data_IF_814665166999
#
_entry.id   IF_814665166999
#
_cell.length_a   1.000
_cell.length_b   1.000
_cell.length_c   1.000
_cell.angle_alpha   90.00
_cell.angle_beta   90.00
_cell.angle_gamma   90.00
#
_symmetry.space_group_name_H-M   'P 1'
#
loop_
_entity.id
_entity.type
_entity.pdbx_description
1 polymer ?
#
# COMPACT_ATOMS: atom_id res chain seq x y z
N UNK A 1 -24.42 0.98 -10.55
CA UNK A 1 -23.30 -0.10 -9.59
C UNK A 1 -24.02 0.08 -8.47
N UNK A 2 -24.20 -1.47 -8.18
CA UNK A 2 -24.85 -1.70 -6.55
C UNK A 2 -23.90 -0.95 -5.35
N UNK A 3 -22.62 -0.92 -5.62
CA UNK A 3 -22.18 -0.42 -4.31
C UNK A 3 -20.88 0.63 -4.86
N UNK A 4 -20.44 1.23 -3.87
CA UNK A 4 -19.12 2.14 -4.03
C UNK A 4 -18.60 2.11 -3.18
N UNK A 5 -17.33 2.95 -3.63
CA UNK A 5 -15.79 2.82 -2.92
C UNK A 5 -15.54 4.00 -2.98
N UNK A 6 -15.23 4.70 -1.97
CA UNK A 6 -14.82 6.04 -1.60
C UNK A 6 -13.36 6.12 -1.33
N UNK A 7 -12.42 6.20 -2.80
CA UNK A 7 -11.22 5.91 -2.35
C UNK A 7 -10.12 7.10 -1.73
N UNK A 8 -9.51 7.40 -0.37
CA UNK A 8 -8.58 8.43 0.38
C UNK A 8 -7.41 8.10 -0.26
N UNK A 9 -7.07 8.75 -1.29
CA UNK A 9 -5.51 8.62 -1.95
C UNK A 9 -4.60 10.28 -2.03
N UNK A 10 -3.67 9.99 -2.07
CA UNK A 10 -2.90 11.49 -2.10
C UNK A 10 -2.44 12.08 -1.02
N UNK A 11 -0.96 12.59 -1.04
CA UNK A 11 -0.81 13.05 0.26
C UNK A 11 -0.58 12.09 1.08
N UNK A 12 -1.21 12.35 2.77
CA UNK A 12 -1.29 11.63 3.72
C UNK A 12 -2.39 11.61 4.00
N UNK A 13 -3.68 10.79 3.77
CA UNK A 13 -4.93 10.90 4.38
C UNK A 13 -5.23 11.29 6.02
N UNK A 14 -4.32 10.35 6.70
CA UNK A 14 -4.57 10.25 8.39
C UNK A 14 -3.91 11.57 8.77
N UNK A 15 -2.86 12.83 8.47
CA UNK A 15 -2.97 13.85 8.72
C UNK A 15 -4.72 14.79 8.43
N UNK A 16 -5.35 14.13 7.96
CA UNK A 16 -6.80 15.07 7.29
C UNK A 16 -7.56 14.33 8.02
N UNK A 17 -7.96 13.37 8.72
CA UNK A 17 -8.39 12.85 9.90
C UNK A 17 -9.52 12.94 10.03
N UNK A 18 -9.72 14.60 10.68
CA UNK A 18 -11.15 15.14 11.35
C UNK A 18 -12.01 15.65 9.94
N UNK A 19 -11.32 16.18 8.78
CA UNK A 19 -12.07 16.36 7.59
C UNK A 19 -12.18 15.36 7.14
N UNK A 20 -11.62 14.28 7.00
CA UNK A 20 -11.98 13.26 6.35
C UNK A 20 -13.10 12.06 6.77
N UNK A 21 -13.38 12.49 8.16
CA UNK A 21 -14.33 11.84 9.09
C UNK A 21 -15.79 12.75 8.79
N UNK A 22 -15.74 14.07 8.76
CA UNK A 22 -17.08 14.74 8.43
C UNK A 22 -17.37 14.47 7.30
N UNK A 23 -16.78 14.32 6.11
CA UNK A 23 -16.97 13.67 4.83
C UNK A 23 -17.52 12.26 4.41
N UNK A 24 -17.11 11.56 5.19
CA UNK A 24 -17.66 10.12 5.61
C UNK A 24 -18.84 10.70 6.56
N UNK A 25 -19.24 11.06 7.79
CA UNK A 25 -20.29 11.42 8.10
C UNK A 25 -21.42 12.04 7.10
N UNK A 26 -20.92 12.99 5.99
CA UNK A 26 -21.75 13.64 5.60
C UNK A 26 -22.30 12.69 3.75
N UNK A 27 -21.68 11.73 3.77
CA UNK A 27 -21.55 10.96 2.72
C UNK A 27 -22.75 9.87 3.09
N UNK A 28 -22.25 9.25 4.76
CA UNK A 28 -23.45 8.48 5.02
C UNK A 28 -24.99 9.09 5.68
N UNK A 29 -25.01 10.45 5.95
CA UNK A 29 -26.55 10.61 5.75
C UNK A 29 -27.12 11.14 5.26
N UNK A 30 -26.12 11.49 3.69
CA UNK A 30 -26.91 11.48 2.40
C UNK A 30 -27.47 10.73 1.84
N UNK A 31 -26.63 9.53 1.91
CA UNK A 31 -27.13 8.09 1.30
C UNK A 31 -28.75 7.82 2.09
N UNK A 32 -28.35 7.96 3.37
CA UNK A 32 -29.66 7.56 4.05
C UNK A 32 -30.79 8.59 4.09
N UNK A 33 -30.84 9.90 3.64
CA UNK A 33 -31.87 10.45 3.41
C UNK A 33 -32.54 10.47 2.52
N UNK A 34 -31.36 10.16 1.25
CA UNK A 34 -32.08 10.13 0.08
C UNK A 34 -32.61 8.65 -0.29
N UNK A 35 -32.33 7.66 0.12
CA UNK A 35 -32.80 6.53 0.54
C UNK A 35 -32.06 5.70 -0.64
N UNK A 36 -30.58 6.35 -0.92
CA UNK A 36 -29.97 5.70 -1.89
C UNK A 36 -29.13 4.33 -1.44
N UNK A 37 -29.78 3.68 -2.64
CA UNK A 37 -29.08 1.81 -2.43
C UNK A 37 -27.37 1.80 -1.92
N UNK A 38 -26.52 2.69 -2.23
CA UNK A 38 -25.65 2.68 -2.27
C UNK A 38 -25.29 2.56 -0.31
N UNK A 39 -26.45 2.86 0.36
CA UNK A 39 -26.31 3.22 2.06
C UNK A 39 -26.09 1.76 2.18
N UNK A 40 -26.95 1.01 2.03
CA UNK A 40 -26.43 -0.46 1.94
C UNK A 40 -25.26 -1.38 1.80
N UNK A 41 -24.20 -0.59 0.95
CA UNK A 41 -22.97 -1.34 -0.16
C UNK A 41 -22.25 -0.30 -0.14
N UNK A 42 -21.36 0.39 0.53
CA UNK A 42 -20.38 1.21 0.46
C UNK A 42 -19.50 1.06 1.42
N UNK A 43 -18.01 1.01 1.22
CA UNK A 43 -17.02 1.19 1.44
C UNK A 43 -15.94 2.74 1.44
N UNK A 44 -15.35 2.85 2.14
CA UNK A 44 -13.99 3.74 2.51
C UNK A 44 -12.89 3.06 2.29
N UNK A 45 -12.38 3.33 1.55
CA UNK A 45 -10.88 2.74 0.98
C UNK A 45 -9.92 3.63 1.42
N UNK A 46 -8.58 3.22 1.87
CA UNK A 46 -7.25 4.03 2.57
C UNK A 46 -6.06 3.30 1.40
N UNK A 47 -5.26 4.35 1.31
CA UNK A 47 -3.65 3.87 1.19
C UNK A 47 -3.42 5.09 1.79
N UNK A 48 -2.37 4.95 3.11
CA UNK A 48 -1.71 5.65 4.15
C UNK A 48 -0.02 5.15 4.00
N UNK A 49 0.62 6.02 4.34
CA UNK A 49 2.20 5.61 4.91
C UNK A 49 2.10 5.09 6.10
N UNK A 50 1.04 4.93 6.97
CA UNK A 50 0.91 4.04 7.95
C UNK A 50 1.22 4.63 9.64
N UNK A 51 2.38 6.27 9.82
CA UNK A 51 3.04 6.46 10.10
C UNK A 51 2.21 7.19 11.75
N UNK A 52 1.02 7.15 11.25
CA UNK A 52 0.13 7.54 12.11
C UNK A 52 -0.86 7.12 12.28
N UNK A 53 -1.00 5.74 11.75
CA UNK A 53 -1.87 4.80 12.16
C UNK A 53 -2.23 4.46 13.55
N UNK A 54 -1.63 4.71 14.54
CA UNK A 54 -1.87 3.88 16.16
C UNK A 54 -2.25 5.82 17.00
N UNK A 55 -2.33 7.02 15.87
CA UNK A 55 -2.88 7.90 16.82
C UNK A 55 -4.32 7.73 17.40
N UNK A 56 -4.92 8.61 18.50
CA UNK A 56 -6.00 7.94 18.96
C UNK A 56 -7.28 8.58 17.86
N UNK A 57 -7.16 9.94 17.42
CA UNK A 57 -8.37 10.14 16.26
C UNK A 57 -7.92 9.35 15.40
N UNK A 58 -7.36 8.85 14.64
CA UNK A 58 -7.19 7.76 13.75
C UNK A 58 -7.89 6.56 14.22
N UNK A 59 -7.43 5.82 15.13
CA UNK A 59 -8.32 5.19 16.05
C UNK A 59 -9.59 5.09 16.30
N UNK A 60 -10.42 5.96 16.94
CA UNK A 60 -11.46 6.25 17.04
C UNK A 60 -12.18 6.78 15.96
N UNK A 61 -12.20 6.88 14.74
CA UNK A 61 -12.00 7.31 13.26
C UNK A 61 -12.46 5.53 12.46
N UNK A 62 -11.27 4.47 12.92
CA UNK A 62 -11.44 2.98 12.63
C UNK A 62 -12.60 2.17 13.52
N UNK A 63 -12.97 2.50 14.83
CA UNK A 63 -13.67 2.17 15.56
C UNK A 63 -15.14 2.28 14.74
N UNK A 64 -15.04 3.80 15.09
CA UNK A 64 -16.93 4.08 14.21
C UNK A 64 -17.12 3.73 12.93
N UNK A 65 -16.08 3.61 11.98
CA UNK A 65 -16.36 3.25 10.55
C UNK A 65 -16.03 1.34 10.18
N UNK A 66 -15.47 1.11 11.00
CA UNK A 66 -14.70 -0.42 11.13
C UNK A 66 -15.59 -1.49 10.01
N UNK A 67 -17.07 -1.92 9.99
CA UNK A 67 -17.51 -2.80 9.44
C UNK A 67 -17.69 -1.98 7.76
N UNK A 68 -17.12 -0.82 7.02
CA UNK A 68 -17.18 -0.31 5.96
C UNK A 68 -15.88 0.48 5.61
N UNK A 69 -14.45 -0.50 6.12
CA UNK A 69 -12.89 0.35 6.11
C UNK A 69 -12.44 -0.63 5.47
N UNK A 70 -11.45 -0.11 4.57
CA UNK A 70 -10.23 -1.12 3.70
C UNK A 70 -9.35 0.07 4.27
N UNK A 71 -8.10 -0.92 4.94
CA UNK A 71 -7.17 0.00 4.71
C UNK A 71 -5.47 -0.53 4.06
N UNK A 72 -5.24 -0.11 3.30
CA UNK A 72 -3.78 -0.32 3.26
C UNK A 72 -2.81 0.66 3.88
N UNK A 73 -1.49 -0.18 4.34
CA UNK A 73 -0.19 0.59 4.88
C UNK A 73 0.75 0.56 3.36
N UNK A 74 1.12 1.17 3.22
CA UNK A 74 2.54 1.71 2.12
C UNK A 74 4.08 1.51 2.42
N UNK A 75 4.38 0.10 2.62
CA UNK A 75 5.65 -0.09 3.10
C UNK A 75 6.82 -1.23 1.96
N UNK A 76 7.40 -0.85 1.49
CA UNK A 76 8.04 -0.84 0.46
C UNK A 76 9.56 -2.12 0.18
N UNK A 77 9.31 -2.77 1.28
CA UNK A 77 10.20 -3.87 1.91
C UNK A 77 11.05 -4.11 2.77
N UNK A 78 12.01 -4.58 3.03
CA UNK A 78 13.09 -4.09 3.53
C UNK A 78 13.33 -2.80 4.64
N UNK A 79 13.72 -2.41 5.54
CA UNK A 79 14.35 -1.29 5.89
C UNK A 79 15.08 -0.11 4.77
N UNK A 80 16.26 -0.75 4.31
CA UNK A 80 17.29 -0.32 3.41
C UNK A 80 16.71 -0.13 2.50
N UNK A 81 15.45 -0.90 1.37
CA UNK A 81 14.97 -0.53 0.42
C UNK A 81 13.88 0.04 0.81
N UNK A 82 12.76 0.70 1.69
CA UNK A 82 11.69 1.57 2.55
C UNK A 82 12.48 2.89 2.34
N UNK A 83 13.44 2.97 2.76
CA UNK A 83 14.35 4.02 3.70
C UNK A 83 15.24 4.77 2.27
N UNK A 84 15.15 4.41 1.54
CA UNK A 84 15.93 4.86 0.03
C UNK A 84 14.48 6.24 -0.53
N UNK A 85 13.80 5.45 -0.73
CA UNK A 85 12.42 6.51 -1.36
C UNK A 85 11.64 7.45 -0.10
N UNK A 86 11.23 6.57 0.96
CA UNK A 86 10.46 7.56 1.96
C UNK A 86 11.08 7.45 3.49
N UNK A 87 11.28 9.16 2.93
CA UNK A 87 12.63 9.89 4.18
C UNK A 87 11.37 10.63 5.11
N UNK A 88 11.84 11.16 6.22
CA UNK A 88 10.81 12.44 7.01
C UNK A 88 11.60 13.33 5.67
N UNK A 89 10.42 14.21 5.19
CA UNK A 89 10.37 15.89 4.98
C UNK A 89 10.74 16.46 6.63
N UNK A 90 11.88 17.43 6.83
CA UNK A 90 12.36 18.35 7.55
C UNK A 90 11.10 19.86 6.95
N UNK A 91 11.13 20.47 7.79
CA UNK A 91 10.60 21.59 7.52
C UNK A 91 11.59 22.31 6.37
N UNK A 92 12.99 22.35 6.20
CA UNK A 92 13.87 22.64 5.74
C UNK A 92 14.07 21.68 4.32
N UNK A 93 13.45 21.02 4.24
CA UNK A 93 13.39 20.39 3.07
C UNK A 93 12.20 21.20 2.15
N UNK A 94 11.14 20.99 3.04
CA UNK A 94 9.74 22.13 2.39
C UNK A 94 10.21 23.60 2.01
N UNK A 95 11.08 23.74 2.63
CA UNK A 95 11.66 24.96 2.03
C UNK A 95 12.39 24.87 1.12
N UNK A 96 13.23 24.03 0.43
CA UNK A 96 14.01 23.49 -0.75
C UNK A 96 15.21 23.53 -0.02
N UNK A 97 15.32 23.09 1.16
CA UNK A 97 16.75 22.91 1.60
C UNK A 97 16.89 21.70 1.88
N UNK A 98 17.71 20.98 0.79
CA UNK A 98 17.75 19.64 0.78
C UNK A 98 18.70 19.32 1.92
N UNK A 99 18.70 18.43 2.85
CA UNK A 99 19.38 17.65 3.54
C UNK A 99 20.75 16.83 3.02
N UNK A 100 22.18 16.75 4.01
CA UNK A 100 22.93 16.10 3.43
C UNK A 100 22.61 14.44 3.81
N UNK A 101 23.25 13.67 3.02
CA UNK A 101 22.48 12.15 3.16
C UNK A 101 22.72 11.43 4.13
N UNK A 102 23.54 11.75 5.01
CA UNK A 102 23.35 11.41 6.43
C UNK A 102 22.98 11.97 7.60
N UNK A 103 21.80 13.45 6.94
CA UNK A 103 21.13 13.61 8.01
C UNK A 103 19.69 12.78 7.24
N UNK A 104 19.71 12.24 6.39
CA UNK A 104 18.07 11.92 5.80
C UNK A 104 17.62 10.72 6.74
N UNK A 105 16.62 10.78 7.54
CA UNK A 105 15.75 9.19 8.02
C UNK A 105 15.04 8.90 7.35
N UNK A 106 15.14 7.73 7.05
CA UNK A 106 13.75 6.80 6.57
C UNK A 106 12.66 7.01 7.69
N UNK A 107 11.50 6.16 6.63
CA UNK A 107 10.59 5.85 7.83
C UNK A 107 9.94 4.74 8.52
N UNK A 108 10.88 3.87 7.76
CA UNK A 108 10.43 1.68 7.84
C UNK A 108 9.63 1.93 9.31
N UNK A 109 10.73 2.34 10.33
CA UNK A 109 10.77 2.12 11.80
C UNK A 109 9.06 2.49 12.35
N UNK A 110 9.03 3.71 11.86
CA UNK A 110 7.82 4.76 12.16
C UNK A 110 6.26 3.64 11.63
N UNK A 111 6.78 3.02 10.39
CA UNK A 111 5.50 2.74 10.04
C UNK A 111 5.50 0.86 10.61
N UNK A 112 6.52 0.08 10.82
CA UNK A 112 6.80 -1.06 11.21
C UNK A 112 6.28 -1.28 12.87
N UNK A 113 6.42 -0.60 12.80
CA UNK A 113 6.01 -0.43 14.78
C UNK A 113 3.86 -0.83 14.56
N UNK A 114 3.69 -0.27 13.53
CA UNK A 114 2.33 -0.26 13.31
C UNK A 114 1.38 -1.37 13.11
N UNK A 115 2.37 -2.07 11.99
CA UNK A 115 1.73 -3.21 11.30
C UNK A 115 1.02 -4.26 12.35
N UNK A 116 1.58 -4.53 13.44
CA UNK A 116 0.92 -5.96 14.23
C UNK A 116 -0.73 -5.10 14.46
N UNK A 117 -0.77 -3.72 15.17
CA UNK A 117 -1.89 -3.28 15.42
C UNK A 117 -3.16 -3.06 14.13
N UNK A 118 -2.41 -3.01 12.95
CA UNK A 118 -3.02 -3.20 11.51
C UNK A 118 -3.47 -4.37 11.43
N UNK A 119 -2.98 -5.33 10.97
CA UNK A 119 -2.99 -6.86 10.76
C UNK A 119 -3.92 -7.06 11.64
N UNK A 120 -4.02 -6.70 13.63
CA UNK A 120 -5.32 -7.45 14.31
C UNK A 120 -6.48 -6.91 13.91
N UNK A 121 -6.09 -6.07 13.23
CA UNK A 121 -7.83 -4.93 12.83
C UNK A 121 -7.84 -5.23 11.56
N UNK A 122 -7.55 -5.76 10.32
CA UNK A 122 -7.55 -5.50 9.18
C UNK A 122 -6.74 -7.02 8.62
N UNK A 123 -6.94 -7.96 9.08
CA UNK A 123 -6.39 -9.16 8.90
C UNK A 123 -5.59 -9.72 7.49
N UNK A 124 -6.83 -9.44 6.61
CA UNK A 124 -6.75 -9.61 5.22
C UNK A 124 -5.93 -8.33 4.52
N UNK A 125 -5.88 -7.42 4.93
CA UNK A 125 -5.52 -5.88 4.34
C UNK A 125 -3.96 -6.55 3.96
N UNK A 126 -3.81 -5.81 2.58
CA UNK A 126 -2.72 -5.84 1.72
C UNK A 126 -1.99 -4.64 1.89
N UNK A 127 -0.48 -4.73 1.54
CA UNK A 127 0.14 -3.28 1.46
C UNK A 127 0.61 -2.86 -0.24
N UNK A 128 1.03 -2.18 -0.41
CA UNK A 128 1.30 -1.35 -1.56
C UNK A 128 2.78 -1.38 -1.28
N UNK A 129 3.53 -1.71 -3.04
CA UNK A 129 4.93 -1.55 -3.00
C UNK A 129 5.46 -1.04 -4.28
N UNK A 130 6.12 0.17 -4.10
CA UNK A 130 6.79 0.55 -5.58
C UNK A 130 7.88 -0.10 -6.42
N UNK A 131 8.19 -0.30 -7.02
CA UNK A 131 9.68 -0.48 -7.53
C UNK A 131 9.62 0.34 -9.06
N UNK A 132 10.33 0.68 -9.15
CA UNK A 132 11.25 1.30 -10.11
C UNK A 132 12.72 0.92 -9.96
N UNK A 133 13.43 1.05 -11.45
CA UNK A 133 14.69 0.85 -12.24
C UNK A 133 15.82 0.04 -10.37
N UNK A 134 15.99 1.49 -9.72
CA UNK A 134 16.95 1.25 -8.95
C UNK A 134 16.09 0.50 -7.44
N UNK A 135 14.94 -0.12 -7.32
CA UNK A 135 14.43 -0.89 -6.60
C UNK A 135 14.35 -2.78 -7.19
N UNK A 136 14.65 -2.73 -8.57
CA UNK A 136 15.13 -3.99 -9.14
C UNK A 136 15.98 -5.00 -8.25
N UNK A 137 16.66 -5.00 -7.68
CA UNK A 137 17.54 -5.96 -6.83
C UNK A 137 17.11 -6.13 -6.03
N UNK A 138 15.85 -5.36 -5.41
CA UNK A 138 15.51 -5.85 -3.85
C UNK A 138 13.99 -6.61 -4.16
N UNK A 139 13.18 -6.92 -5.04
CA UNK A 139 12.12 -7.50 -5.30
C UNK A 139 12.30 -8.42 -4.46
N UNK A 140 12.97 -9.44 -4.67
CA UNK A 140 12.55 -10.66 -3.94
C UNK A 140 13.02 -10.68 -2.32
N UNK A 141 13.76 -9.91 -1.59
CA UNK A 141 13.98 -10.03 -0.41
C UNK A 141 13.19 -8.79 0.43
N UNK A 142 12.36 -7.97 -0.71
CA UNK A 142 11.76 -7.21 -0.14
C UNK A 142 10.38 -8.22 0.04
N UNK A 143 9.83 -8.69 -0.62
CA UNK A 143 8.61 -9.29 -0.18
C UNK A 143 8.84 -10.26 0.81
N UNK A 144 9.19 -11.43 0.39
CA UNK A 144 9.60 -12.47 1.78
C UNK A 144 9.87 -11.66 2.81
N UNK A 145 10.95 -10.43 2.88
CA UNK A 145 10.59 -9.65 4.75
C UNK A 145 8.91 -8.85 4.59
N UNK A 146 8.16 -8.76 4.10
CA UNK A 146 6.79 -8.38 4.04
C UNK A 146 5.87 -9.65 4.71
N UNK A 147 6.34 -10.50 3.82
CA UNK A 147 6.14 -12.29 4.60
C UNK A 147 5.91 -12.27 5.72
N UNK A 148 7.45 -12.13 6.18
CA UNK A 148 8.01 -11.94 7.35
C UNK A 148 7.46 -11.31 8.87
N UNK A 149 6.99 -9.94 8.33
CA UNK A 149 5.92 -9.09 9.28
C UNK A 149 4.46 -9.42 9.41
N UNK A 150 4.40 -10.96 8.48
CA UNK A 150 2.76 -11.53 8.34
C UNK A 150 1.63 -10.69 7.72
N UNK A 151 2.00 -10.19 6.48
CA UNK A 151 1.39 -9.28 5.78
C UNK A 151 1.19 -10.62 4.24
N UNK A 152 0.06 -10.62 4.40
CA UNK A 152 -0.27 -11.98 3.75
C UNK A 152 -0.58 -11.49 2.10
N UNK A 153 -0.80 -10.24 1.43
CA UNK A 153 -0.92 -9.87 0.57
C UNK A 153 -0.20 -8.48 0.04
N UNK A 154 1.00 -9.00 -1.04
CA UNK A 154 1.44 -8.28 -1.51
C UNK A 154 1.42 -7.14 -2.34
N UNK A 155 1.03 -6.31 -3.11
CA UNK A 155 0.38 -5.40 -4.49
C UNK A 155 1.59 -4.56 -4.76
N UNK A 156 2.15 -5.04 -5.71
CA UNK A 156 3.03 -4.76 -6.66
C UNK A 156 3.18 -3.85 -7.42
N UNK A 157 3.33 -2.63 -7.92
CA UNK A 157 3.23 -1.51 -8.52
C UNK A 157 4.58 -1.37 -9.39
N UNK A 158 4.70 -1.04 -10.88
CA UNK A 158 5.53 -1.16 -11.35
C UNK A 158 5.46 1.13 -11.67
N UNK A 159 6.98 1.51 -11.85
CA UNK A 159 6.68 2.79 -12.14
C UNK A 159 6.80 2.71 -13.33
N UNK A 160 5.67 4.02 -14.03
CA UNK A 160 5.49 3.90 -15.52
C UNK A 160 6.52 5.04 -16.34
N UNK A 161 7.05 5.86 -15.48
CA UNK A 161 8.20 6.85 -16.24
C UNK A 161 9.29 6.53 -16.27
N UNK A 162 9.95 7.09 -17.20
CA UNK A 162 11.09 6.66 -17.84
C UNK A 162 12.31 6.80 -16.85
N UNK A 163 12.08 5.81 -16.16
CA UNK A 163 13.32 5.96 -15.39
C UNK A 163 14.44 4.73 -15.51
N UNK A 164 13.61 4.00 -16.32
CA UNK A 164 14.40 2.44 -16.47
C UNK A 164 15.79 2.54 -17.68
N UNK A 165 16.63 1.33 -16.69
CA UNK A 165 18.10 1.32 -17.48
C UNK A 165 18.19 0.36 -18.52
N UNK A 166 19.03 0.40 -19.22
CA UNK A 166 19.39 -0.85 -20.07
C UNK A 166 19.60 -1.99 -19.30
N UNK A 167 19.14 -3.46 -19.55
CA UNK A 167 19.10 -4.39 -18.73
C UNK A 167 18.52 -4.79 -17.01
N UNK A 168 17.57 -3.69 -17.18
CA UNK A 168 16.78 -3.81 -16.38
C UNK A 168 15.68 -4.85 -16.18
N UNK A 169 15.25 -5.16 -17.32
CA UNK A 169 14.02 -5.90 -17.71
C UNK A 169 15.15 -7.54 -17.44
N UNK A 170 16.31 -7.98 -17.85
CA UNK A 170 17.15 -9.11 -17.25
C UNK A 170 16.56 -9.17 -15.85
N UNK A 171 17.57 -8.41 -15.44
CA UNK A 171 17.18 -8.36 -13.84
C UNK A 171 16.18 -8.46 -13.06
N UNK A 172 15.25 -7.97 -13.47
CA UNK A 172 13.66 -7.97 -13.82
C UNK A 172 13.28 -9.53 -13.43
N UNK A 173 13.28 -10.09 -14.50
CA UNK A 173 12.76 -11.81 -14.42
C UNK A 173 13.86 -12.03 -14.03
N UNK A 174 14.97 -12.44 -13.48
CA UNK A 174 15.74 -13.01 -12.94
C UNK A 174 15.10 -12.74 -11.66
N UNK A 175 15.36 -11.30 -10.72
CA UNK A 175 14.31 -11.44 -9.44
C UNK A 175 13.23 -12.09 -9.20
N UNK A 176 12.29 -12.38 -10.26
CA UNK A 176 11.11 -12.71 -10.18
C UNK A 176 11.08 -14.31 -10.44
N UNK A 177 12.13 -14.62 -11.27
CA UNK A 177 11.93 -16.05 -10.98
C UNK A 177 12.83 -16.96 -9.64
N UNK A 178 13.94 -15.97 -8.96
CA UNK A 178 14.59 -15.75 -7.45
C UNK A 178 13.12 -16.01 -6.83
N UNK A 179 12.40 -14.94 -6.77
CA UNK A 179 11.25 -14.84 -6.28
C UNK A 179 9.82 -16.39 -5.86
N UNK A 180 9.85 -16.68 -7.27
CA UNK A 180 8.95 -17.45 -7.41
C UNK A 180 9.36 -18.78 -6.71
N UNK A 181 10.27 -18.98 -6.84
CA UNK A 181 11.60 -20.07 -6.32
C UNK A 181 11.11 -19.85 -5.03
N UNK A 182 11.81 -19.24 -4.34
CA UNK A 182 11.55 -19.20 -2.67
C UNK A 182 9.67 -19.13 -2.07
N UNK A 183 8.98 -18.78 -2.97
CA UNK A 183 7.61 -18.72 -2.67
C UNK A 183 6.81 -20.33 -2.19
N UNK A 184 7.50 -21.00 -3.87
CA UNK A 184 7.13 -22.23 -3.89
C UNK A 184 8.06 -23.21 -2.98
N UNK A 185 9.72 -22.80 -2.82
CA UNK A 185 10.26 -23.92 -1.76
C UNK A 185 9.88 -23.79 -0.11
N UNK A 186 9.53 -22.28 -0.01
CA UNK A 186 8.81 -21.98 1.60
C UNK A 186 7.30 -22.28 1.38
N UNK A 187 6.70 -22.80 0.64
CA UNK A 187 5.20 -23.39 0.98
C UNK A 187 4.69 -21.79 1.38
N UNK A 188 4.68 -20.49 0.66
CA UNK A 188 4.43 -19.13 0.77
C UNK A 188 2.70 -19.11 -0.01
N UNK A 189 2.97 -19.95 -1.01
CA UNK A 189 1.64 -19.98 -1.51
C UNK A 189 0.75 -20.19 -1.07
N UNK A 190 1.04 -21.06 -0.36
CA UNK A 190 -0.71 -21.41 0.16
C UNK A 190 -1.34 -20.44 1.84
N UNK A 191 -0.75 -19.33 1.91
CA UNK A 191 -1.36 -18.54 2.58
C UNK A 191 -0.80 -17.03 2.26
N UNK A 192 0.55 -16.49 1.53
CA UNK A 192 0.97 -15.49 1.26
C UNK A 192 0.69 -15.09 -0.49
N UNK A 193 -0.12 -13.98 -0.75
CA UNK A 193 -0.29 -13.92 -2.39
C UNK A 193 0.74 -12.15 -2.47
N UNK A 194 1.04 -12.70 -3.96
CA UNK A 194 1.82 -11.34 -4.38
C UNK A 194 1.16 -10.77 -5.63
N UNK A 195 0.98 -10.23 -6.09
CA UNK A 195 0.40 -9.16 -7.94
C UNK A 195 1.10 -10.22 -8.91
N UNK A 196 2.25 -10.27 -8.84
CA UNK A 196 3.05 -10.69 -9.73
C UNK A 196 2.96 -12.36 -10.28
N UNK A 197 1.74 -12.88 -9.34
CA UNK A 197 1.73 -14.76 -9.46
C UNK A 197 0.36 -15.07 -9.20
N UNK A 198 -0.25 -13.37 -8.38
CA UNK A 198 -1.96 -14.33 -8.56
C UNK A 198 -2.51 -13.93 -9.73
N UNK A 199 -3.48 -14.53 -10.22
CA UNK A 199 -4.24 -14.58 -11.12
C UNK A 199 -5.97 -13.54 -10.76
N UNK A 200 -5.05 -12.42 -10.35
CA UNK A 200 -6.22 -11.18 -10.33
C UNK A 200 -5.86 -10.28 -11.90
N UNK A 201 -5.12 -10.37 -12.66
CA UNK A 201 -5.82 -10.42 -14.30
C UNK A 201 -6.63 -11.07 -14.21
N UNK A 202 -7.68 -10.50 -14.33
CA UNK A 202 -9.23 -11.02 -15.09
C UNK A 202 -8.67 -11.95 -16.13
N UNK A 203 -9.56 -12.37 -16.96
CA UNK A 203 -9.57 -12.91 -18.16
C UNK A 203 -8.58 -11.99 -19.23
N UNK A 204 -7.56 -12.70 -19.71
CA UNK A 204 -7.40 -11.63 -20.91
C UNK A 204 -8.16 -10.86 -21.80
N UNK A 205 -7.76 -10.08 -21.59
CA UNK A 205 -8.69 -8.67 -22.42
C UNK A 205 -9.00 -9.09 -23.72
N UNK A 206 -9.22 -10.21 -24.41
CA UNK A 206 -9.16 -10.57 -26.00
C UNK A 206 -9.21 -8.93 -26.82
N UNK A 207 -9.54 -8.22 -26.26
CA UNK A 207 -9.46 -6.94 -26.81
C UNK A 207 -8.19 -5.93 -26.40
N UNK A 208 -7.18 -6.55 -26.11
CA UNK A 208 -6.20 -5.84 -26.34
C UNK A 208 -5.25 -6.57 -27.35
N UNK A 209 -5.18 -7.60 -28.04
CA UNK A 209 -4.89 -8.55 -29.04
C UNK A 209 -5.57 -8.17 -30.72
N UNK A 210 -6.64 -7.33 -30.46
CA UNK A 210 -6.84 -7.60 -31.76
C UNK A 210 -6.86 -6.01 -32.66
N UNK A 211 -6.28 -4.99 -32.00
CA UNK A 211 -6.09 -3.72 -32.52
C UNK A 211 -4.76 -3.61 -33.13
#
# INVERSE_FOLDING_TARGET
TESVVWDFIGGEPFLEIDLIDRICDYLKTEMYRRNHHWFNSYRFSFSTNGINYHTEKVQKFIQKNRNHLSIGITIDGTRKKHDLNRIWKTAEMERGIMPKPSEERGSYEDVVKNIPLWLKQFPNAGTKVTISSADVPYIKESVLHLYSLGIHEVNINVVFEDVWQEGDDNLFEEQLIQLADAIIDGGYYKEYACSFYTEHMGKPLDCVLNN
#
